data_IF_975708416033
#
_entry.id   IF_975708416033
#
_cell.length_a   1.000
_cell.length_b   1.000
_cell.length_c   1.000
_cell.angle_alpha   90.00
_cell.angle_beta   90.00
_cell.angle_gamma   90.00
#
_symmetry.space_group_name_H-M   'P 1'
#
loop_
_entity.id
_entity.type
_entity.pdbx_description
1 polymer ?
#
# COMPACT_ATOMS: atom_id res chain seq x y z
N UNK A 1 -0.95 -8.70 6.52
CA UNK A 1 0.36 -9.53 6.33
C UNK A 1 1.65 -9.44 6.77
N UNK A 2 2.14 -10.12 6.17
CA UNK A 2 3.51 -10.18 5.81
C UNK A 2 3.87 -9.57 4.83
N UNK A 3 5.20 -8.88 4.48
CA UNK A 3 5.83 -8.96 3.04
C UNK A 3 7.04 -9.94 3.48
N UNK A 4 7.43 -10.83 2.34
CA UNK A 4 8.12 -12.08 2.64
C UNK A 4 9.07 -11.68 2.06
N UNK A 5 10.43 -11.98 1.98
CA UNK A 5 11.12 -11.49 -0.14
C UNK A 5 10.99 -12.88 -1.25
N UNK A 6 10.54 -12.23 -2.17
CA UNK A 6 10.30 -13.20 -3.48
C UNK A 6 8.99 -13.58 -3.40
N UNK A 7 8.48 -12.95 -2.40
CA UNK A 7 6.45 -13.06 -2.58
C UNK A 7 6.14 -12.28 -3.69
N UNK A 8 5.52 -13.03 -4.45
CA UNK A 8 4.26 -12.18 -4.95
C UNK A 8 3.33 -11.11 -4.67
N UNK A 9 3.30 -9.77 -5.13
CA UNK A 9 2.26 -9.03 -5.02
C UNK A 9 1.33 -8.21 -6.35
N UNK A 10 0.34 -8.20 -5.63
CA UNK A 10 -0.43 -7.24 -7.04
C UNK A 10 -0.32 -6.71 -7.92
N UNK A 11 -0.64 -6.58 -9.32
CA UNK A 11 -0.30 -5.61 -10.30
C UNK A 11 -0.83 -4.34 -10.03
N UNK A 12 -0.35 -3.22 -10.32
CA UNK A 12 -1.08 -1.63 -9.87
C UNK A 12 -2.56 -1.48 -10.56
N UNK A 13 -2.57 -2.79 -11.27
CA UNK A 13 -4.63 -3.02 -11.89
C UNK A 13 -5.18 -3.64 -10.88
N UNK A 14 -4.20 -4.31 -10.45
CA UNK A 14 -5.26 -5.48 -9.45
C UNK A 14 -5.62 -4.70 -7.95
N UNK A 15 -4.70 -4.17 -8.03
CA UNK A 15 -4.27 -3.49 -6.06
C UNK A 15 -5.79 -2.24 -6.49
N UNK A 16 -5.27 -1.44 -7.54
CA UNK A 16 -6.01 0.37 -7.57
C UNK A 16 -7.09 -0.22 -7.60
N UNK A 17 -7.97 -1.72 -8.38
CA UNK A 17 -9.18 -1.90 -8.53
C UNK A 17 -9.62 -2.51 -7.04
N UNK A 18 -9.21 -3.20 -6.39
CA UNK A 18 -9.01 -3.98 -5.48
C UNK A 18 -9.58 -2.46 -4.18
N UNK A 19 -8.39 -1.66 -4.06
CA UNK A 19 -9.03 -0.52 -3.27
C UNK A 19 -9.49 0.65 -3.45
N UNK A 20 -9.93 0.48 -4.89
CA UNK A 20 -10.67 1.23 -4.83
C UNK A 20 -10.46 2.96 -5.48
N UNK A 21 -9.15 3.05 -5.79
CA UNK A 21 -8.41 4.06 -6.00
C UNK A 21 -7.69 4.21 -7.38
N UNK A 22 -7.28 5.52 -7.61
CA UNK A 22 -6.43 5.89 -8.95
C UNK A 22 -5.51 5.20 -9.49
N UNK A 23 -5.36 3.79 -10.56
CA UNK A 23 -3.82 3.80 -10.70
C UNK A 23 -2.64 4.35 -10.65
N UNK A 24 -2.92 5.69 -10.71
CA UNK A 24 -1.68 6.70 -10.99
C UNK A 24 -1.10 6.52 -9.34
N UNK A 25 -2.25 6.65 -8.33
CA UNK A 25 -2.02 6.65 -6.66
C UNK A 25 -0.86 5.61 -6.61
N UNK A 26 -1.71 4.22 -7.14
CA UNK A 26 -0.72 2.57 -6.61
C UNK A 26 0.77 2.70 -7.37
N UNK A 27 0.67 3.48 -8.86
CA UNK A 27 2.04 3.24 -9.53
C UNK A 27 3.00 4.00 -8.78
N UNK A 28 2.54 5.23 -8.08
CA UNK A 28 3.74 6.06 -7.52
C UNK A 28 3.97 5.53 -6.13
N UNK A 29 2.83 4.84 -5.63
CA UNK A 29 3.63 3.70 -4.60
C UNK A 29 4.72 2.84 -4.62
N UNK A 30 4.08 2.27 -5.74
CA UNK A 30 5.16 0.80 -6.76
C UNK A 30 6.19 1.53 -7.25
N UNK A 31 6.06 2.81 -7.32
CA UNK A 31 7.87 3.58 -8.02
C UNK A 31 8.50 3.53 -6.58
N UNK A 32 7.63 4.15 -5.53
CA UNK A 32 8.57 4.78 -4.39
C UNK A 32 9.21 2.90 -3.95
N UNK A 33 8.65 2.20 -3.78
CA UNK A 33 8.84 1.01 -3.23
C UNK A 33 10.42 0.71 -4.34
N UNK A 34 9.64 0.20 -5.48
CA UNK A 34 11.18 0.48 -6.54
C UNK A 34 12.12 0.36 -5.73
N UNK A 35 12.04 1.97 -6.26
CA UNK A 35 12.94 2.76 -6.08
C UNK A 35 14.01 2.74 -4.86
N UNK A 36 13.33 2.71 -3.65
CA UNK A 36 13.92 1.83 -2.62
C UNK A 36 14.30 0.72 -2.48
N UNK A 37 14.27 0.12 -3.47
CA UNK A 37 14.67 -1.53 -3.93
C UNK A 37 13.57 -2.32 -2.71
N UNK A 38 12.60 -2.06 -2.43
CA UNK A 38 11.66 -3.13 -1.52
C UNK A 38 10.93 -3.77 -2.49
N UNK A 39 10.49 -4.00 -3.89
CA UNK A 39 10.20 -3.86 -4.88
C UNK A 39 11.23 -4.86 -5.97
N UNK A 40 10.87 -5.67 -6.80
CA UNK A 40 11.51 -5.96 -7.97
C UNK A 40 10.70 -6.64 -8.98
N UNK A 41 10.89 -5.58 -10.24
CA UNK A 41 9.92 -6.01 -11.00
C UNK A 41 10.50 -6.88 -11.95
N UNK A 42 9.42 -8.35 -12.55
CA UNK A 42 10.40 -9.13 -13.53
C UNK A 42 9.66 -9.27 -14.47
N UNK A 43 10.18 -8.76 -15.73
CA UNK A 43 10.02 -8.86 -16.91
C UNK A 43 8.51 -10.31 -17.00
N UNK A 44 7.67 -10.13 -17.21
CA UNK A 44 6.82 -11.64 -17.91
C UNK A 44 6.42 -12.07 -17.07
N UNK A 45 6.89 -11.76 -15.46
CA UNK A 45 6.17 -12.19 -14.34
C UNK A 45 5.86 -11.72 -13.18
N UNK A 46 6.19 -10.26 -13.37
CA UNK A 46 5.55 -9.58 -12.64
C UNK A 46 6.02 -9.12 -11.14
N UNK A 47 5.60 -8.66 -10.04
CA UNK A 47 6.02 -7.33 -9.34
C UNK A 47 6.49 -8.29 -7.99
N UNK A 48 7.40 -8.62 -7.17
CA UNK A 48 8.09 -9.51 -6.43
C UNK A 48 8.30 -8.59 -5.24
N UNK A 49 8.39 -8.99 -3.75
CA UNK A 49 9.15 -8.13 -2.74
C UNK A 49 10.52 -8.61 -2.90
N UNK A 50 11.27 -7.71 -3.17
CA UNK A 50 12.54 -7.53 -3.27
C UNK A 50 13.18 -8.55 -1.75
N UNK A 51 15.04 -9.16 -2.52
CA UNK A 51 15.50 -10.18 -1.52
C UNK A 51 16.40 -8.68 -0.74
N UNK A 52 15.81 -8.32 0.17
CA UNK A 52 16.38 -8.45 1.36
C UNK A 52 16.10 -8.57 3.07
N UNK A 53 17.02 -8.22 3.42
CA UNK A 53 16.82 -8.54 4.82
C UNK A 53 15.84 -8.45 5.44
N UNK A 54 15.67 -9.11 6.71
CA UNK A 54 13.88 -8.60 7.03
C UNK A 54 13.72 -7.57 8.04
N UNK A 55 14.86 -7.57 8.68
CA UNK A 55 15.32 -5.74 9.33
C UNK A 55 14.70 -4.76 8.48
N UNK A 56 15.54 -4.60 7.66
CA UNK A 56 15.77 -3.65 6.43
C UNK A 56 14.10 -3.40 5.97
N UNK A 57 13.45 -4.75 5.65
CA UNK A 57 12.24 -4.43 5.31
C UNK A 57 11.25 -4.00 5.98
N UNK A 58 11.19 -3.87 7.38
CA UNK A 58 10.57 -3.99 8.40
C UNK A 58 10.39 -2.43 8.31
N UNK A 59 11.78 -1.49 8.67
CA UNK A 59 12.29 -0.56 8.50
C UNK A 59 11.17 0.42 7.71
N UNK A 60 11.88 0.01 6.34
CA UNK A 60 11.24 0.60 5.20
C UNK A 60 9.80 0.53 5.05
N UNK A 61 9.34 -0.33 5.77
CA UNK A 61 7.49 -0.54 5.68
C UNK A 61 7.21 0.08 6.34
N UNK A 62 7.96 0.67 7.63
CA UNK A 62 7.48 1.43 8.37
C UNK A 62 7.57 2.82 8.16
N UNK A 63 8.50 3.53 7.77
CA UNK A 63 8.58 4.64 7.54
C UNK A 63 7.80 4.51 6.37
N UNK A 64 7.36 4.08 4.87
CA UNK A 64 6.46 4.25 4.08
C UNK A 64 5.14 4.18 4.69
N UNK A 65 4.61 3.79 5.59
CA UNK A 65 3.40 4.10 6.22
C UNK A 65 3.19 5.31 7.37
N UNK A 66 4.23 5.54 7.76
CA UNK A 66 4.45 6.58 8.68
C UNK A 66 4.38 7.97 7.47
N UNK A 67 4.84 7.98 6.13
CA UNK A 67 4.92 9.06 5.15
C UNK A 67 3.37 9.14 4.68
N UNK A 68 2.87 7.76 4.34
CA UNK A 68 1.31 8.33 3.85
C UNK A 68 0.42 8.24 5.13
N UNK A 69 0.68 7.60 6.20
CA UNK A 69 -0.31 8.72 7.64
C UNK A 69 -0.13 10.07 7.88
N UNK A 70 0.98 10.84 7.58
CA UNK A 70 1.47 11.86 7.35
C UNK A 70 0.64 13.06 6.15
N UNK A 71 0.64 12.16 5.18
CA UNK A 71 0.15 13.17 4.25
C UNK A 71 -1.69 13.03 4.35
N UNK A 72 -1.87 11.96 4.62
CA UNK A 72 -3.33 11.57 4.57
C UNK A 72 -3.86 12.81 5.83
N UNK A 73 -3.56 12.83 7.01
CA UNK A 73 -3.73 13.57 7.88
C UNK A 73 -3.42 15.06 7.46
N UNK A 74 -2.48 15.57 6.72
CA UNK A 74 -2.13 17.07 6.05
C UNK A 74 -3.89 17.36 5.33
N UNK A 75 -3.89 16.30 4.59
CA UNK A 75 -5.52 16.45 3.69
C UNK A 75 -6.43 16.52 4.72
N UNK A 76 -6.72 15.92 6.11
CA UNK A 76 -7.90 15.73 6.88
C UNK A 76 -7.64 17.22 7.52
N UNK A 77 -6.69 17.89 7.91
CA UNK A 77 -6.47 18.96 8.55
C UNK A 77 -7.15 20.06 7.30
N UNK A 78 -6.43 19.85 6.67
CA UNK A 78 -7.00 20.87 5.19
C UNK A 78 -8.80 20.86 5.01
N UNK A 79 -9.25 20.02 5.02
CA UNK A 79 -10.74 19.53 4.93
C UNK A 79 -11.87 19.83 6.27
N UNK A 80 -10.53 20.28 7.66
CA UNK A 80 -11.31 20.44 8.65
C UNK A 80 -11.67 18.82 9.20
N UNK A 81 -11.19 17.94 9.14
CA UNK A 81 -11.66 16.70 9.57
C UNK A 81 -11.53 16.67 11.34
N UNK A 82 -12.59 15.95 11.30
CA UNK A 82 -11.89 15.75 12.93
C UNK A 82 -10.79 14.11 12.67
N UNK A 83 -10.45 14.20 13.78
CA UNK A 83 -9.20 12.85 14.32
C UNK A 83 -10.60 11.36 13.97
N UNK A 84 -11.52 11.71 15.09
CA UNK A 84 -12.74 10.55 14.35
C UNK A 84 -13.11 10.31 13.27
N UNK A 85 -13.28 11.38 12.79
CA UNK A 85 -13.63 11.92 11.13
C UNK A 85 -12.58 11.22 10.24
N UNK A 86 -11.13 11.39 10.31
CA UNK A 86 -10.43 10.60 9.53
C UNK A 86 -10.02 9.10 9.78
N UNK A 87 -10.29 8.65 11.26
CA UNK A 87 -9.73 7.51 11.48
C UNK A 87 -10.78 6.67 11.01
N UNK A 88 -12.42 7.36 11.04
CA UNK A 88 -13.48 6.65 10.25
C UNK A 88 -13.42 6.25 8.59
N UNK A 89 -12.89 7.12 8.27
CA UNK A 89 -12.45 7.08 6.52
C UNK A 89 -11.66 5.81 6.30
N UNK A 90 -10.37 5.78 6.73
CA UNK A 90 -9.53 4.85 7.19
C UNK A 90 -9.99 3.61 7.23
N UNK A 91 -10.69 3.45 8.11
CA UNK A 91 -11.62 2.17 8.55
C UNK A 91 -12.95 1.58 7.14
N UNK A 92 -13.44 2.85 6.71
CA UNK A 92 -13.92 2.29 5.58
C UNK A 92 -13.59 1.73 4.11
N UNK A 93 -11.90 2.92 4.21
CA UNK A 93 -11.36 2.12 3.10
C UNK A 93 -10.77 0.54 3.24
N UNK A 94 -10.42 0.31 4.71
CA UNK A 94 -9.96 -1.08 4.73
C UNK A 94 -10.68 -1.52 4.59
N UNK A 95 -11.71 -1.63 5.22
CA UNK A 95 -12.75 -2.85 5.21
C UNK A 95 -13.38 -2.92 3.57
N UNK A 96 -13.56 -1.99 2.61
CA UNK A 96 -13.86 -1.90 1.01
C UNK A 96 -12.37 -2.75 0.36
N UNK A 97 -11.37 -2.83 1.04
CA UNK A 97 -9.78 -3.15 0.68
C UNK A 97 -10.29 -5.00 0.39
N UNK A 98 -10.58 -5.22 1.88
CA UNK A 98 -10.79 -6.47 2.24
C UNK A 98 -11.76 -7.50 1.60
N UNK A 99 -13.11 -6.61 1.13
CA UNK A 99 -14.04 -7.24 0.49
C UNK A 99 -14.41 -7.51 -0.41
N UNK A 100 -13.13 -6.35 -1.35
CA UNK A 100 -12.92 -6.09 -2.72
C UNK A 100 -11.48 -7.02 -3.11
N UNK A 101 -10.54 -6.90 -2.25
CA UNK A 101 -8.81 -7.50 -2.24
C UNK A 101 -9.32 -9.01 -2.53
N UNK A 102 -9.91 -9.52 -1.14
CA UNK A 102 -9.75 -10.75 -0.75
C UNK A 102 -10.89 -12.01 -1.88
N UNK A 103 -11.57 -11.48 -2.66
CA UNK A 103 -12.90 -12.01 -2.99
C UNK A 103 -12.88 -13.30 -2.04
N UNK A 104 -13.50 -12.68 -0.97
CA UNK A 104 -14.13 -13.62 0.19
C UNK A 104 -13.06 -14.98 0.56
N UNK A 105 -12.15 -14.75 0.57
CA UNK A 105 -11.21 -15.87 1.57
C UNK A 105 -11.15 -15.89 3.03
N UNK A 106 -11.22 -15.83 3.48
CA UNK A 106 -11.50 -16.12 4.38
C UNK A 106 -11.78 -16.21 5.13
#
# INVERSE_FOLDING_TARGET
>A
GRLAPGQPIPSVRELSRALRVNPATVSRAYQRLTDARLLEVRRGEGTFVAALDADRLADERRRLLADGAASFVGLAHGLGASRDEALAAVDTSWNHSNEGGQGGKE
#
